data_IF_938601369539
#
_entry.id   IF_938601369539
#
_cell.length_a   1.000
_cell.length_b   1.000
_cell.length_c   1.000
_cell.angle_alpha   90.00
_cell.angle_beta   90.00
_cell.angle_gamma   90.00
#
_symmetry.space_group_name_H-M   'P 1'
#
loop_
_entity.id
_entity.type
_entity.pdbx_description
1 polymer ?
#
# COMPACT_ATOMS: atom_id res chain seq x y z
N UNK A 1 0.32 10.32 -15.30
CA UNK A 1 0.03 8.80 -14.84
C UNK A 1 -0.93 9.18 -13.33
N UNK A 2 -1.52 7.89 -13.51
CA UNK A 2 -2.42 8.45 -11.93
C UNK A 2 -1.63 8.25 -10.63
N UNK A 3 -0.06 7.80 -11.04
CA UNK A 3 0.61 7.73 -9.59
C UNK A 3 2.13 8.82 -9.57
N UNK A 4 1.65 9.79 -10.33
CA UNK A 4 2.65 11.07 -10.22
C UNK A 4 3.11 11.35 -9.10
N UNK A 5 2.03 11.69 -8.29
CA UNK A 5 2.38 12.45 -7.24
C UNK A 5 2.23 11.69 -5.83
N UNK A 6 3.03 10.75 -6.07
CA UNK A 6 3.52 9.16 -5.39
C UNK A 6 4.80 10.10 -4.53
N UNK A 7 4.22 9.80 -2.75
CA UNK A 7 5.53 10.62 -1.69
C UNK A 7 6.96 9.45 -2.15
N UNK A 8 7.64 10.17 -1.89
CA UNK A 8 9.19 9.53 -1.93
C UNK A 8 9.27 8.30 -1.17
N UNK A 9 9.84 7.26 -1.73
CA UNK A 9 10.07 6.14 -1.28
C UNK A 9 9.30 4.88 -1.63
N UNK A 10 7.71 5.83 -2.14
CA UNK A 10 6.93 4.30 -2.75
C UNK A 10 7.64 4.72 -4.26
N UNK A 11 7.41 3.60 -5.09
CA UNK A 11 7.53 2.69 -6.08
C UNK A 11 6.20 1.83 -7.30
N UNK A 12 5.85 2.27 -8.48
CA UNK A 12 5.17 1.89 -8.84
C UNK A 12 5.64 0.40 -9.72
N UNK A 13 5.42 -0.81 -9.04
CA UNK A 13 5.80 -1.97 -9.39
C UNK A 13 5.34 -2.23 -10.83
N UNK A 14 3.28 -2.58 -10.82
CA UNK A 14 2.80 -2.37 -11.79
C UNK A 14 1.50 -1.55 -12.14
N UNK A 15 1.31 -1.25 -13.08
CA UNK A 15 0.45 -0.49 -13.45
C UNK A 15 -0.27 -1.11 -14.63
N UNK A 16 -1.42 -1.47 -15.06
CA UNK A 16 -2.69 -1.53 -16.25
C UNK A 16 -3.26 -0.43 -16.63
N UNK A 17 -3.20 0.31 -17.21
CA UNK A 17 -3.44 1.42 -18.40
C UNK A 17 -5.26 1.65 -18.01
N UNK A 18 -6.07 0.50 -17.37
CA UNK A 18 -7.60 0.39 -17.47
C UNK A 18 -7.63 -0.39 -16.08
N UNK A 19 -6.65 -0.83 -14.93
CA UNK A 19 -6.58 -2.19 -14.82
C UNK A 19 -5.78 -2.10 -13.21
N UNK A 20 -5.84 -3.15 -12.45
CA UNK A 20 -5.19 -2.92 -11.18
C UNK A 20 -3.37 -2.08 -11.58
N UNK A 21 -3.38 -1.41 -9.87
CA UNK A 21 -2.03 -0.97 -10.07
C UNK A 21 -1.78 -1.62 -8.53
N UNK A 22 -0.26 -1.87 -8.76
CA UNK A 22 0.52 -2.41 -7.31
C UNK A 22 1.34 -1.62 -6.80
N UNK A 23 1.82 -0.69 -5.92
CA UNK A 23 3.09 0.38 -5.62
C UNK A 23 3.38 -0.50 -4.34
N UNK A 24 5.06 -0.31 -4.27
CA UNK A 24 5.89 -0.77 -2.94
C UNK A 24 6.40 0.16 -2.68
N UNK A 25 6.16 0.28 -1.07
CA UNK A 25 7.54 1.22 -0.11
C UNK A 25 8.80 0.39 -0.28
N UNK A 26 9.90 1.59 -0.22
CA UNK A 26 11.14 0.83 -0.12
C UNK A 26 11.93 0.08 -0.68
N UNK A 27 11.29 -0.67 -1.53
CA UNK A 27 11.70 -2.43 -1.60
C UNK A 27 13.49 -2.47 -1.55
N UNK A 28 14.26 -1.08 -2.13
CA UNK A 28 15.68 -1.16 -2.13
C UNK A 28 15.99 -1.31 -0.86
N UNK A 29 14.95 -1.09 0.32
CA UNK A 29 15.81 -1.47 1.54
C UNK A 29 15.16 -2.86 2.21
N UNK A 30 13.62 -2.60 2.34
CA UNK A 30 13.00 -3.91 3.27
C UNK A 30 12.97 -5.40 2.27
N UNK A 31 13.77 -5.53 1.22
CA UNK A 31 13.75 -6.59 0.34
C UNK A 31 15.02 -6.93 0.54
N UNK A 32 15.72 -6.33 1.53
CA UNK A 32 17.02 -6.77 1.53
C UNK A 32 17.68 -7.89 2.38
N UNK A 33 16.98 -8.89 3.19
CA UNK A 33 17.48 -9.94 3.63
C UNK A 33 17.63 -10.02 5.42
N UNK A 34 17.41 -8.72 5.27
CA UNK A 34 17.58 -8.90 7.54
C UNK A 34 16.33 -8.86 8.10
N UNK A 35 15.31 -8.93 7.30
CA UNK A 35 13.58 -8.77 7.85
C UNK A 35 13.24 -10.18 6.97
N UNK A 36 12.53 -11.03 7.98
CA UNK A 36 11.61 -12.14 7.03
C UNK A 36 10.90 -11.96 5.67
N UNK A 37 11.06 -12.30 4.77
CA UNK A 37 10.68 -11.89 3.42
C UNK A 37 9.55 -11.66 3.09
N UNK A 38 8.47 -11.04 3.68
CA UNK A 38 7.18 -10.53 3.42
C UNK A 38 7.26 -9.42 4.34
N UNK A 39 7.59 -8.47 4.59
CA UNK A 39 7.80 -7.48 5.63
C UNK A 39 7.70 -6.35 4.37
N UNK A 40 6.62 -6.17 3.34
CA UNK A 40 6.93 -5.16 2.40
C UNK A 40 5.59 -4.49 2.20
N UNK A 41 5.39 -3.00 2.38
CA UNK A 41 4.14 -2.30 2.42
C UNK A 41 3.71 -2.20 1.02
N UNK A 42 2.43 -2.51 0.72
CA UNK A 42 2.33 -2.42 -0.67
C UNK A 42 1.08 -2.15 -0.88
N UNK A 43 0.74 -1.20 -1.85
CA UNK A 43 -0.82 -0.81 -2.05
C UNK A 43 -1.27 -1.18 -3.09
N UNK A 44 -2.34 -2.40 -3.21
CA UNK A 44 -3.14 -2.47 -4.19
C UNK A 44 -4.23 -1.77 -4.71
N UNK A 45 -4.51 -1.46 -5.90
CA UNK A 45 -5.46 -0.71 -6.54
C UNK A 45 -6.15 -1.86 -7.70
N UNK A 46 -7.42 -2.38 -7.23
CA UNK A 46 -8.29 -3.77 -7.97
C UNK A 46 -9.43 -3.28 -8.14
N UNK A 47 -9.47 -3.90 -9.24
CA UNK A 47 -11.22 -3.54 -9.68
C UNK A 47 -12.46 -4.98 -9.10
N UNK A 48 -11.49 -5.74 -8.73
CA UNK A 48 -12.63 -7.24 -8.75
C UNK A 48 -12.10 -8.17 -7.37
N UNK A 49 -12.84 -8.45 -6.79
CA UNK A 49 -12.98 -9.44 -5.81
C UNK A 49 -12.17 -10.70 -5.38
N UNK A 50 -12.16 -10.25 -4.22
CA UNK A 50 -10.81 -11.71 -3.26
C UNK A 50 -11.69 -12.68 -3.33
N UNK A 51 -13.35 -13.32 -3.52
CA UNK A 51 -13.61 -14.26 -3.83
C UNK A 51 -14.26 -14.62 -5.26
N UNK A 52 -14.28 -15.32 -6.00
CA UNK A 52 -14.49 -15.85 -7.31
C UNK A 52 -15.12 -17.43 -6.31
N UNK A 53 -16.59 -17.03 -6.31
CA UNK A 53 -17.33 -17.72 -5.96
C UNK A 53 -17.53 -19.04 -7.56
N UNK A 54 -17.66 -19.92 -7.85
CA UNK A 54 -17.71 -20.73 -9.03
C UNK A 54 -19.41 -20.81 -9.10
N UNK A 55 -19.85 -19.93 -9.94
CA UNK A 55 -21.06 -19.75 -10.23
C UNK A 55 -21.76 -18.26 -10.40
N UNK A 56 -21.26 -17.31 -9.43
CA UNK A 56 -21.72 -16.07 -10.21
C UNK A 56 -21.05 -15.44 -10.99
N UNK A 57 -21.44 -14.61 -12.19
CA UNK A 57 -21.05 -14.21 -13.27
C UNK A 57 -19.83 -13.13 -12.68
N UNK A 58 -18.92 -13.26 -13.22
CA UNK A 58 -17.82 -11.73 -13.31
C UNK A 58 -18.50 -10.45 -14.00
N UNK A 59 -19.22 -10.13 -12.43
CA UNK A 59 -19.44 -9.36 -12.07
C UNK A 59 -17.86 -8.53 -12.01
N UNK A 60 -17.75 -7.43 -13.27
CA UNK A 60 -17.11 -6.08 -12.29
C UNK A 60 -17.74 -5.58 -11.44
N UNK A 61 -17.15 -6.01 -10.34
CA UNK A 61 -17.93 -4.33 -9.56
C UNK A 61 -17.11 -3.00 -9.92
N UNK A 62 -17.90 -2.38 -10.01
CA UNK A 62 -17.98 -0.91 -10.69
C UNK A 62 -17.16 -0.20 -9.41
N UNK A 63 -17.12 -1.31 -8.25
CA UNK A 63 -16.22 -0.77 -6.84
C UNK A 63 -14.35 -1.33 -7.27
N UNK A 64 -13.57 -0.29 -6.75
CA UNK A 64 -12.08 -0.39 -6.75
C UNK A 64 -12.21 -0.74 -5.31
N UNK A 65 -10.85 -1.42 -4.71
CA UNK A 65 -10.31 -1.63 -3.63
C UNK A 65 -9.24 -1.08 -3.82
N UNK A 66 -8.85 -0.07 -2.94
CA UNK A 66 -7.71 -0.05 -1.90
C UNK A 66 -6.75 -0.40 -0.74
N UNK A 67 -5.74 -1.31 -0.86
CA UNK A 67 -5.67 -1.85 0.23
C UNK A 67 -3.97 -1.41 0.47
N UNK A 68 -3.69 -1.08 1.71
CA UNK A 68 -2.51 -1.41 2.29
C UNK A 68 -1.74 -2.25 3.15
N UNK A 69 -1.44 -3.22 2.22
CA UNK A 69 -0.80 -4.32 3.27
C UNK A 69 0.70 -3.89 3.81
N UNK A 70 0.85 -4.36 4.61
CA UNK A 70 2.29 -4.31 5.97
C UNK A 70 2.54 -5.69 5.39
N UNK A 71 2.33 -6.53 5.12
CA UNK A 71 2.84 -8.29 5.23
C UNK A 71 1.39 -8.60 4.45
N UNK A 72 1.67 -10.08 3.42
CA UNK A 72 0.55 -10.05 2.46
C UNK A 72 -0.31 -10.74 3.32
N UNK A 73 -0.52 -11.03 4.39
CA UNK A 73 -1.59 -11.32 5.81
C UNK A 73 -2.34 -10.10 6.33
N UNK A 74 -1.26 -8.97 6.43
CA UNK A 74 -1.52 -7.54 7.41
C UNK A 74 -1.90 -6.60 6.94
N UNK A 75 -3.45 -6.65 6.74
CA UNK A 75 -3.96 -5.53 6.61
C UNK A 75 -4.04 -4.08 7.34
N UNK A 76 -3.43 -2.79 6.85
CA UNK A 76 -3.53 -1.81 7.44
C UNK A 76 -4.45 -0.76 7.20
N UNK A 77 -4.73 -0.65 5.85
CA UNK A 77 -5.69 0.39 5.55
C UNK A 77 -6.11 -0.46 4.14
N UNK A 78 -7.86 -0.27 4.01
CA UNK A 78 -8.97 -0.93 3.13
C UNK A 78 -9.85 0.14 2.64
N UNK A 79 -10.04 0.37 1.94
CA UNK A 79 -11.01 1.49 1.42
C UNK A 79 -11.32 1.43 -0.23
N UNK A 80 -12.44 2.14 -0.44
CA UNK A 80 -13.04 0.99 -1.81
C UNK A 80 -14.44 2.55 -2.11
N UNK A 81 -13.84 2.51 -3.88
CA UNK A 81 -14.51 3.56 -4.61
C UNK A 81 -15.12 3.37 -5.96
N UNK A 82 -16.13 3.85 -6.19
CA UNK A 82 -16.85 3.79 -7.64
C UNK A 82 -15.91 4.29 -8.99
N UNK A 83 -14.76 4.30 -8.46
CA UNK A 83 -14.22 4.90 -9.63
C UNK A 83 -12.69 4.61 -9.87
N UNK A 84 -11.84 3.83 -10.87
CA UNK A 84 -10.43 3.97 -11.26
C UNK A 84 -9.80 4.97 -10.58
N UNK A 85 -10.13 6.57 -10.98
CA UNK A 85 -9.07 7.68 -10.68
C UNK A 85 -9.27 8.04 -9.92
N UNK A 86 -10.44 7.95 -8.44
CA UNK A 86 -10.66 7.99 -7.19
C UNK A 86 -9.68 7.39 -6.14
N UNK A 87 -9.83 5.90 -6.70
CA UNK A 87 -9.14 4.37 -6.12
C UNK A 87 -7.52 5.25 -6.40
N UNK A 88 -7.06 5.85 -7.13
CA UNK A 88 -5.88 5.82 -7.59
C UNK A 88 -5.65 7.35 -6.96
N UNK A 89 -6.17 8.00 -6.68
CA UNK A 89 -5.93 9.20 -5.89
C UNK A 89 -6.05 8.71 -4.49
N UNK A 90 -6.75 7.75 -4.13
CA UNK A 90 -6.62 7.82 -3.01
C UNK A 90 -5.75 6.73 -2.68
N UNK A 91 -5.14 5.81 -3.09
CA UNK A 91 -3.82 4.92 -3.17
C UNK A 91 -2.58 6.35 -3.38
N UNK A 92 -2.45 7.27 -3.96
CA UNK A 92 -1.62 8.08 -3.64
C UNK A 92 -1.85 8.68 -1.94
N UNK A 93 -3.09 8.89 -1.27
CA UNK A 93 -3.44 9.82 -0.03
C UNK A 93 -3.01 9.04 0.79
N UNK A 94 -3.13 7.38 0.89
CA UNK A 94 -3.18 6.19 1.81
C UNK A 94 -1.26 6.47 1.82
N UNK A 95 -0.35 6.28 0.42
CA UNK A 95 0.72 6.59 0.34
C UNK A 95 1.65 7.53 1.27
N UNK A 96 1.15 8.85 1.12
CA UNK A 96 1.45 10.15 2.07
C UNK A 96 1.12 9.95 3.06
N UNK A 97 -0.18 9.15 3.69
CA UNK A 97 -0.56 9.36 5.02
C UNK A 97 0.36 7.83 5.65
N UNK A 98 1.06 7.05 4.69
CA UNK A 98 1.78 6.18 5.28
C UNK A 98 3.21 6.69 5.80
N UNK A 99 3.64 7.60 4.86
CA UNK A 99 5.19 8.46 4.91
C UNK A 99 4.93 9.54 5.82
N UNK A 100 3.72 10.16 5.93
CA UNK A 100 4.00 11.36 7.64
C UNK A 100 3.39 10.31 8.74
N UNK A 101 3.16 8.50 8.84
CA UNK A 101 2.93 8.80 10.44
C UNK A 101 1.29 8.24 10.61
N UNK A 102 0.75 8.87 9.63
CA UNK A 102 -0.87 8.88 9.76
C UNK A 102 -1.41 7.64 9.88
N UNK A 103 -0.85 6.59 9.10
CA UNK A 103 -1.30 4.91 9.39
C UNK A 103 -1.04 4.81 10.26
N UNK A 104 -2.03 4.47 11.62
CA UNK A 104 -1.83 3.31 12.50
C UNK A 104 -1.16 1.93 12.45
N UNK A 105 0.24 1.83 11.47
CA UNK A 105 0.31 0.00 11.18
C UNK A 105 0.67 -0.62 12.67
N UNK A 106 0.29 -0.36 13.65
CA UNK A 106 0.66 -1.08 14.98
C UNK A 106 -0.73 -1.68 15.29
N UNK A 107 -1.73 -0.77 15.34
CA UNK A 107 -3.10 -1.38 15.40
C UNK A 107 -3.64 -2.28 14.60
N UNK A 108 -2.77 -2.46 13.58
CA UNK A 108 -2.79 -3.53 12.09
C UNK A 108 -2.67 -5.23 12.81
N UNK A 109 -1.45 -5.35 13.62
CA UNK A 109 -1.12 -5.99 14.17
C UNK A 109 -1.19 -7.21 15.19
N UNK A 110 -2.17 -7.79 15.63
CA UNK A 110 -2.33 -8.93 17.20
C UNK A 110 -1.36 -9.00 17.70
N UNK A 111 -0.24 -9.50 17.15
CA UNK A 111 1.44 -9.61 17.81
C UNK A 111 2.70 -8.60 17.61
N UNK A 112 2.78 -7.73 18.44
CA UNK A 112 3.81 -6.90 18.12
C UNK A 112 5.14 -7.02 17.23
N UNK A 113 5.59 -6.58 16.06
CA UNK A 113 6.86 -7.05 15.58
C UNK A 113 8.00 -5.10 15.63
N UNK A 114 8.41 -5.38 17.09
CA UNK A 114 8.64 -4.11 17.59
C UNK A 114 10.01 -3.59 16.65
N UNK A 115 10.77 -4.81 16.26
CA UNK A 115 12.22 -4.58 14.81
C UNK A 115 11.45 -4.09 13.77
N UNK A 116 10.21 -4.68 13.31
CA UNK A 116 9.68 -4.14 12.20
C UNK A 116 9.57 -2.50 12.03
N UNK A 117 8.58 -2.26 13.27
CA UNK A 117 8.14 -0.82 13.78
C UNK A 117 9.14 0.27 13.70
N UNK A 118 10.54 -0.25 14.52
CA UNK A 118 11.48 0.55 14.64
C UNK A 118 12.09 0.76 13.40
N UNK A 119 12.13 0.02 12.34
CA UNK A 119 12.64 0.01 10.49
C UNK A 119 11.98 0.34 9.82
N UNK A 120 10.16 0.75 10.10
CA UNK A 120 9.43 1.82 9.35
C UNK A 120 9.41 2.94 10.35
N UNK A 121 9.71 3.63 11.16
CA UNK A 121 9.78 4.56 11.77
C UNK A 121 11.04 5.44 11.44
N UNK A 122 12.15 4.89 11.20
CA UNK A 122 13.74 5.40 10.66
C UNK A 122 13.46 5.22 9.21
N UNK A 123 12.63 4.82 8.76
CA UNK A 123 11.90 5.10 7.12
C UNK A 123 11.24 6.04 7.06
N UNK A 124 10.15 6.17 7.66
CA UNK A 124 9.18 7.34 7.89
C UNK A 124 9.77 8.63 8.31
N UNK A 125 10.54 8.43 9.70
CA UNK A 125 10.76 10.07 10.14
C UNK A 125 12.00 10.15 9.08
N UNK A 126 13.11 9.40 8.92
CA UNK A 126 14.12 9.63 7.97
C UNK A 126 13.83 10.16 6.31
N UNK A 127 12.84 9.71 6.01
CA UNK A 127 11.75 10.46 4.84
C UNK A 127 11.49 11.92 4.91
N UNK A 128 11.43 12.42 5.76
CA UNK A 128 10.27 13.47 6.55
C UNK A 128 11.30 14.52 6.75
N UNK A 129 13.03 14.42 7.01
CA UNK A 129 14.04 15.26 7.26
C UNK A 129 14.33 16.04 6.12
N UNK A 130 13.91 15.62 4.77
CA UNK A 130 14.54 16.13 3.72
C UNK A 130 14.05 16.97 2.77
N UNK A 131 12.66 17.26 3.75
CA UNK A 131 11.90 18.30 3.21
C UNK A 131 11.97 20.32 4.43
N UNK A 132 13.17 20.20 4.69
CA UNK A 132 13.46 21.57 5.42
C UNK A 132 14.82 22.21 5.10
N UNK A 133 14.82 22.56 3.75
CA UNK A 133 15.59 23.89 2.98
C UNK A 133 14.89 24.88 2.79
#
# INVERSE_FOLDING_TARGET
>A
MSFEALPDGWRVWNEEPSGRAILVYRPDVLDGGDLPDACLPTIYLTNGSRKARPGSGQYATDEWHVVLFLEPEIEAVAETYDEREAGAAAAVDVAERFVAGDVDYRAAYQVPREEYFARLDELIDGGQAAEEE
#
